data_IF_645994569645
#
_entry.id   IF_645994569645
#
_cell.length_a   1.000
_cell.length_b   1.000
_cell.length_c   1.000
_cell.angle_alpha   90.00
_cell.angle_beta   90.00
_cell.angle_gamma   90.00
#
_symmetry.space_group_name_H-M   'P 1'
#
loop_
_entity.id
_entity.type
_entity.pdbx_description
1 polymer ?
#
# COMPACT_ATOMS: atom_id res chain seq x y z
N UNK A 1 17.68 -4.64 8.77
CA UNK A 1 16.28 -5.14 7.82
C UNK A 1 16.05 -6.68 8.36
N UNK A 2 14.88 -6.83 8.53
CA UNK A 2 14.45 -8.57 8.44
C UNK A 2 13.69 -9.00 7.98
N UNK A 3 13.68 -10.10 7.35
CA UNK A 3 13.22 -10.97 6.35
C UNK A 3 12.19 -12.25 6.66
N UNK A 4 11.22 -12.57 6.89
CA UNK A 4 10.33 -13.41 6.70
C UNK A 4 9.48 -14.07 6.31
N UNK A 5 9.46 -15.50 5.89
CA UNK A 5 8.35 -16.21 4.78
C UNK A 5 8.14 -17.14 5.69
N UNK A 6 6.46 -17.75 4.94
CA UNK A 6 5.74 -18.33 5.55
C UNK A 6 4.85 -18.58 4.91
N UNK A 7 3.69 -19.66 5.58
CA UNK A 7 2.33 -19.83 5.02
C UNK A 7 1.72 -19.79 6.45
N UNK A 8 0.08 -19.17 5.28
CA UNK A 8 -1.36 -18.92 6.05
C UNK A 8 -2.38 -19.39 5.59
N UNK A 9 -3.00 -19.87 6.30
CA UNK A 9 -4.36 -20.48 5.97
C UNK A 9 -5.60 -19.89 6.09
N UNK A 10 -5.57 -18.54 6.72
CA UNK A 10 -6.54 -17.81 6.71
C UNK A 10 -6.30 -16.21 6.82
N UNK A 11 -6.86 -15.23 6.99
CA UNK A 11 -6.25 -13.81 6.92
C UNK A 11 -6.18 -13.73 8.54
N UNK A 12 -6.15 -14.43 9.78
CA UNK A 12 -6.29 -13.84 11.07
C UNK A 12 -4.61 -14.57 11.37
N UNK A 13 -4.38 -15.72 10.87
CA UNK A 13 -3.01 -16.45 10.92
C UNK A 13 -1.69 -15.15 10.08
N UNK A 14 -2.48 -15.29 9.00
CA UNK A 14 -1.26 -13.84 8.34
C UNK A 14 -1.51 -12.62 9.15
N UNK A 15 -2.60 -12.24 9.45
CA UNK A 15 -2.12 -10.59 10.69
C UNK A 15 -1.48 -10.96 11.92
N UNK A 16 -1.65 -12.42 12.40
CA UNK A 16 -1.10 -12.93 13.96
C UNK A 16 0.81 -12.80 13.15
N UNK A 17 1.49 -13.76 11.76
CA UNK A 17 2.24 -13.56 11.65
C UNK A 17 3.35 -11.94 11.20
N UNK A 18 2.62 -11.43 10.90
CA UNK A 18 2.62 -9.74 10.81
C UNK A 18 2.62 -8.88 12.39
N UNK A 19 1.96 -9.50 13.20
CA UNK A 19 2.36 -8.81 14.59
C UNK A 19 3.48 -9.69 15.10
N UNK A 20 3.78 -10.64 14.82
CA UNK A 20 4.92 -11.80 15.85
C UNK A 20 6.18 -10.60 15.11
N UNK A 21 5.65 -10.63 13.86
CA UNK A 21 7.06 -10.44 12.94
C UNK A 21 7.45 -8.35 13.42
N UNK A 22 6.43 -8.16 13.26
CA UNK A 22 6.18 -6.54 14.28
C UNK A 22 7.15 -6.34 15.21
N UNK A 23 6.57 -6.95 16.01
CA UNK A 23 7.06 -7.04 17.79
C UNK A 23 8.86 -7.06 17.60
N UNK A 24 9.06 -8.38 16.58
CA UNK A 24 10.08 -8.68 16.82
C UNK A 24 11.30 -7.90 16.70
N UNK A 25 10.85 -6.89 15.95
CA UNK A 25 11.53 -5.38 15.09
C UNK A 25 11.66 -4.26 16.07
N UNK A 26 10.86 -4.42 17.47
CA UNK A 26 10.97 -3.25 18.16
C UNK A 26 9.26 -2.68 17.80
N UNK A 27 8.12 -2.93 17.00
CA UNK A 27 6.95 -2.41 17.07
C UNK A 27 6.19 -2.42 18.78
N UNK A 28 5.54 -1.92 18.99
CA UNK A 28 4.89 -1.99 20.40
C UNK A 28 3.46 -2.06 19.86
N UNK A 29 2.91 -3.41 20.37
CA UNK A 29 1.75 -3.97 19.90
C UNK A 29 0.89 -3.36 21.15
N UNK A 30 0.06 -2.47 21.07
CA UNK A 30 -1.19 -1.50 21.68
C UNK A 30 -2.55 -2.38 21.43
N UNK A 31 -2.75 -3.25 20.98
CA UNK A 31 -4.33 -3.89 21.14
C UNK A 31 -3.77 -5.12 19.86
N UNK A 32 -4.22 -6.44 20.60
CA UNK A 32 -4.90 -7.48 19.75
C UNK A 32 -6.13 -8.72 20.33
N UNK A 33 -7.23 -8.11 19.56
CA UNK A 33 -8.57 -8.33 20.03
C UNK A 33 -9.05 -9.08 19.04
N UNK A 34 -10.10 -10.23 19.74
CA UNK A 34 -11.12 -10.54 18.59
C UNK A 34 -12.59 -8.91 17.67
N UNK A 35 -12.34 -9.04 16.46
CA UNK A 35 -13.54 -8.09 16.20
C UNK A 35 -14.06 -8.79 15.16
N UNK A 36 -15.63 -8.64 15.53
CA UNK A 36 -16.49 -9.35 14.10
C UNK A 36 -16.28 -10.99 14.07
N UNK A 37 -15.72 -11.42 12.82
CA UNK A 37 -15.16 -12.54 12.17
C UNK A 37 -13.43 -12.66 11.88
N UNK A 38 -12.99 -11.48 12.57
CA UNK A 38 -11.43 -11.22 12.82
C UNK A 38 -10.70 -11.15 13.88
N UNK A 39 -9.35 -10.45 13.85
CA UNK A 39 -8.72 -9.79 14.88
C UNK A 39 -8.65 -8.22 14.51
N UNK A 40 -8.42 -7.64 15.87
CA UNK A 40 -7.69 -6.02 15.22
C UNK A 40 -6.97 -6.41 16.06
N UNK A 41 -5.56 -5.48 15.34
CA UNK A 41 -4.10 -4.96 15.44
C UNK A 41 -3.58 -3.79 15.51
N UNK A 42 -3.22 -3.35 16.54
CA UNK A 42 -3.16 -1.75 16.70
C UNK A 42 -1.43 -1.85 16.56
N UNK A 43 -0.30 -1.37 16.27
CA UNK A 43 0.94 -0.99 15.99
C UNK A 43 1.24 0.41 16.56
N UNK A 44 2.46 0.55 17.15
CA UNK A 44 3.34 2.09 17.26
C UNK A 44 4.80 1.70 17.60
N UNK A 45 5.33 2.76 16.50
CA UNK A 45 6.90 2.87 16.73
C UNK A 45 7.13 4.04 16.28
N UNK A 46 7.82 4.87 17.42
CA UNK A 46 8.73 6.21 16.56
C UNK A 46 7.54 7.40 16.31
N UNK A 47 6.07 7.64 16.79
CA UNK A 47 5.23 8.36 16.35
C UNK A 47 4.51 7.78 15.39
N UNK A 48 4.74 6.69 14.59
CA UNK A 48 3.47 6.05 13.33
C UNK A 48 2.82 5.20 14.60
N UNK A 49 1.37 5.66 14.17
CA UNK A 49 0.55 4.10 14.69
C UNK A 49 -0.40 3.36 13.26
N UNK A 50 -0.48 2.70 13.32
CA UNK A 50 -1.17 1.87 12.40
C UNK A 50 -2.06 1.07 12.93
N UNK A 51 -3.41 0.80 12.18
CA UNK A 51 -4.30 -0.21 13.06
C UNK A 51 -4.60 -0.95 11.63
N UNK A 52 -4.78 -2.69 12.20
CA UNK A 52 -5.16 -3.40 11.26
C UNK A 52 -6.31 -4.31 11.77
N UNK A 53 -6.55 -4.82 10.69
CA UNK A 53 -8.01 -6.23 10.89
C UNK A 53 -8.40 -6.88 10.43
N UNK A 54 -8.15 -8.30 10.37
CA UNK A 54 -8.43 -9.68 9.33
C UNK A 54 -9.85 -9.66 9.82
N UNK A 55 -10.58 -10.25 8.29
CA UNK A 55 -11.46 -10.59 8.39
C UNK A 55 -11.78 -11.71 7.30
N UNK A 56 -13.40 -12.39 7.78
CA UNK A 56 -13.41 -13.76 7.13
C UNK A 56 -14.92 -13.63 6.44
N UNK A 57 -15.02 -14.00 5.09
CA UNK A 57 -16.65 -13.37 4.49
C UNK A 57 -17.44 -12.71 5.18
N UNK A 58 -16.83 -11.48 5.37
CA UNK A 58 -17.17 -10.26 6.00
C UNK A 58 -18.21 -9.19 5.67
N UNK A 59 -19.12 -8.83 4.99
CA UNK A 59 -19.95 -7.92 4.52
C UNK A 59 -19.85 -6.74 5.36
N UNK A 60 -18.94 -5.58 4.94
CA UNK A 60 -18.36 -4.69 5.39
C UNK A 60 -19.82 -3.31 5.30
N UNK A 61 -20.26 -3.40 4.28
CA UNK A 61 -21.67 -2.40 4.15
C UNK A 61 -22.33 -3.23 2.94
N UNK A 62 -23.88 -2.77 3.07
CA UNK A 62 -25.54 -3.09 2.81
C UNK A 62 -24.76 -3.06 1.13
N UNK A 63 -23.73 -2.40 0.62
CA UNK A 63 -23.33 -1.83 -1.14
C UNK A 63 -22.09 -2.63 -1.31
N UNK A 64 -21.28 -3.52 -0.38
CA UNK A 64 -19.81 -4.31 -0.70
C UNK A 64 -20.34 -6.26 -0.37
N UNK A 65 -20.11 -6.27 -1.63
CA UNK A 65 -19.31 -8.12 -1.67
C UNK A 65 -18.71 -8.20 -0.12
N UNK A 66 -19.02 -9.89 0.47
CA UNK A 66 -17.91 -10.14 1.75
C UNK A 66 -16.91 -10.23 0.92
N UNK A 67 -15.75 -9.74 1.93
CA UNK A 67 -14.42 -9.96 2.07
C UNK A 67 -13.88 -10.83 2.66
N UNK A 68 -12.56 -11.45 2.45
CA UNK A 68 -11.49 -12.31 3.10
C UNK A 68 -10.38 -11.65 2.81
N UNK A 69 -9.75 -10.78 3.73
CA UNK A 69 -8.66 -10.33 4.15
C UNK A 69 -7.94 -9.61 5.25
N UNK A 70 -7.16 -8.32 4.89
CA UNK A 70 -6.97 -7.50 5.79
C UNK A 70 -7.15 -6.10 5.61
N UNK A 71 -7.59 -5.34 6.28
CA UNK A 71 -7.56 -3.75 6.70
C UNK A 71 -6.40 -3.18 6.95
N UNK A 72 -5.75 -2.27 6.69
CA UNK A 72 -4.57 -1.40 6.98
C UNK A 72 -5.72 0.54 7.00
N UNK A 73 -5.46 0.60 8.14
CA UNK A 73 -5.52 2.50 8.51
C UNK A 73 -4.54 2.88 9.32
N UNK A 74 -3.87 3.70 8.64
CA UNK A 74 -2.83 4.95 9.77
C UNK A 74 -3.91 6.35 10.30
N UNK A 75 -2.66 6.72 11.89
CA UNK A 75 -3.15 7.61 12.84
C UNK A 75 -2.31 8.13 13.56
N UNK A 76 -2.36 8.86 14.19
CA UNK A 76 -1.60 10.01 14.78
C UNK A 76 -2.04 9.87 16.24
N UNK A 77 -2.47 8.81 16.58
CA UNK A 77 -2.41 7.80 18.37
C UNK A 77 -3.35 7.23 18.26
N UNK A 78 -3.02 6.33 19.52
CA UNK A 78 -4.14 5.23 19.59
C UNK A 78 -4.92 5.58 20.85
N UNK A 79 -6.47 4.90 20.78
CA UNK A 79 -7.57 5.01 21.88
C UNK A 79 -7.82 4.04 21.74
N UNK A 80 -7.80 2.61 23.08
CA UNK A 80 -8.82 1.86 23.93
C UNK A 80 -9.76 1.68 23.06
N UNK A 81 -10.57 2.85 24.23
CA UNK A 81 -11.95 3.24 23.60
C UNK A 81 -12.49 3.01 22.31
N UNK A 82 -11.97 2.92 21.60
CA UNK A 82 -12.64 3.68 19.99
C UNK A 82 -12.06 2.07 19.25
N UNK A 83 -13.21 2.36 18.62
CA UNK A 83 -12.83 0.89 17.40
C UNK A 83 -11.59 1.34 16.41
N UNK A 84 -11.34 0.50 15.59
CA UNK A 84 -9.98 0.14 15.29
C UNK A 84 -9.91 1.31 13.44
N UNK A 85 -11.08 2.03 13.44
CA UNK A 85 -11.36 2.45 12.16
C UNK A 85 -11.29 4.00 12.50
N UNK A 86 -11.46 4.27 13.87
CA UNK A 86 -11.90 5.22 14.31
C UNK A 86 -11.07 6.22 15.44
N UNK A 87 -9.57 5.95 15.00
CA UNK A 87 -8.64 6.15 16.16
C UNK A 87 -8.21 7.83 16.03
N UNK A 88 -7.39 8.33 16.93
CA UNK A 88 -7.18 9.70 16.43
C UNK A 88 -6.39 10.15 15.56
N UNK A 89 -6.93 10.95 14.57
CA UNK A 89 -6.16 11.52 13.36
C UNK A 89 -6.39 10.19 12.46
N UNK A 90 -7.01 9.80 12.29
CA UNK A 90 -6.98 8.61 11.20
C UNK A 90 -7.82 9.09 10.19
N UNK A 91 -7.81 8.66 8.65
CA UNK A 91 -7.58 9.04 7.64
C UNK A 91 -9.25 8.88 7.91
N UNK A 92 -9.80 10.26 7.22
CA UNK A 92 -11.47 10.41 7.49
C UNK A 92 -11.45 10.39 6.26
N UNK A 93 -13.14 9.28 5.64
CA UNK A 93 -13.81 9.77 4.74
C UNK A 93 -14.95 10.73 4.61
N UNK A 94 -15.16 11.78 4.18
CA UNK A 94 -15.51 13.29 3.94
C UNK A 94 -16.97 12.29 3.74
N UNK A 95 -16.91 11.58 2.23
CA UNK A 95 -18.03 11.30 1.64
C UNK A 95 -19.26 10.52 2.14
N UNK A 96 -18.59 9.40 3.01
CA UNK A 96 -19.21 8.55 3.85
C UNK A 96 -19.99 9.15 4.99
N UNK A 97 -20.29 10.45 5.53
CA UNK A 97 -21.18 10.82 6.21
C UNK A 97 -22.40 10.81 6.72
N UNK A 98 -23.18 10.20 5.37
CA UNK A 98 -24.32 10.44 5.27
C UNK A 98 -25.00 8.81 5.03
N UNK A 99 -24.71 7.70 5.21
CA UNK A 99 -24.90 6.21 5.39
C UNK A 99 -24.39 5.54 6.58
N UNK A 100 -25.16 5.33 7.35
CA UNK A 100 -25.31 4.80 8.39
C UNK A 100 -24.56 3.10 8.98
N UNK A 101 -24.01 2.54 8.28
CA UNK A 101 -23.39 1.29 8.19
C UNK A 101 -21.98 1.17 7.88
N UNK A 102 -21.21 2.10 8.21
CA UNK A 102 -19.53 1.71 7.59
C UNK A 102 -18.71 2.38 8.30
N UNK A 103 -17.46 2.69 8.27
CA UNK A 103 -16.25 3.12 8.52
C UNK A 103 -15.64 4.15 7.77
N UNK A 104 -15.77 4.89 9.32
CA UNK A 104 -15.69 6.56 8.31
C UNK A 104 -14.30 6.63 7.90
N UNK A 105 -13.47 5.54 8.07
CA UNK A 105 -12.50 5.49 8.01
C UNK A 105 -11.90 5.33 6.41
N UNK A 106 -11.06 5.98 5.59
CA UNK A 106 -10.35 5.42 4.79
C UNK A 106 -9.40 4.11 4.91
N UNK A 107 -9.35 2.88 3.94
CA UNK A 107 -8.48 2.03 4.78
C UNK A 107 -8.09 1.27 3.59
N UNK A 108 -6.55 0.93 3.47
CA UNK A 108 -6.05 0.31 2.54
C UNK A 108 -5.92 -1.58 2.79
N UNK A 109 -6.21 -2.09 1.81
CA UNK A 109 -6.79 -3.52 2.15
C UNK A 109 -5.73 -5.09 1.50
N UNK A 110 -5.01 -5.87 1.50
CA UNK A 110 -5.10 -7.02 1.21
C UNK A 110 -6.03 -8.51 1.35
N UNK A 111 -6.70 -7.84 0.04
CA UNK A 111 -8.19 -9.38 -0.34
C UNK A 111 -7.51 -10.67 -0.72
N UNK A 112 -8.75 -11.44 -1.07
CA UNK A 112 -9.07 -12.51 -1.27
C UNK A 112 -7.77 -13.66 -1.07
N UNK A 113 -7.58 -13.52 0.93
CA UNK A 113 -6.34 -14.31 1.36
C UNK A 113 -7.65 -15.84 1.07
N UNK A 114 -6.92 -17.03 0.62
CA UNK A 114 -6.92 -18.45 0.60
C UNK A 114 -7.13 -18.86 1.53
N UNK A 115 -6.77 -20.84 2.09
CA UNK A 115 -6.55 -21.23 2.43
C UNK A 115 -5.12 -22.12 2.60
N UNK A 116 -4.43 -21.26 2.12
CA UNK A 116 -2.96 -21.30 1.34
C UNK A 116 -2.39 -20.53 0.41
N UNK A 117 -1.77 -19.58 1.60
CA UNK A 117 -1.16 -18.42 1.11
C UNK A 117 0.26 -18.51 1.87
N UNK A 118 1.34 -17.97 0.45
CA UNK A 118 2.62 -17.78 1.01
C UNK A 118 2.74 -16.70 1.36
N UNK A 119 3.28 -16.44 2.27
CA UNK A 119 3.64 -14.42 2.71
C UNK A 119 5.23 -14.51 2.57
N UNK A 120 5.62 -13.46 2.69
CA UNK A 120 7.04 -12.65 2.75
C UNK A 120 6.71 -11.42 3.86
N UNK A 121 7.53 -11.37 4.48
CA UNK A 121 7.44 -10.04 5.36
C UNK A 121 8.69 -9.08 5.65
N UNK A 122 9.00 -8.74 5.22
CA UNK A 122 9.99 -7.57 4.97
C UNK A 122 10.04 -6.25 6.12
N UNK A 123 11.12 -5.96 6.53
CA UNK A 123 10.91 -4.43 7.58
C UNK A 123 12.51 -3.84 6.74
N UNK A 124 12.62 -2.59 6.74
CA UNK A 124 13.55 -2.05 7.00
C UNK A 124 13.13 -0.86 8.45
N UNK A 125 14.71 -0.37 8.84
CA UNK A 125 14.61 0.45 10.23
C UNK A 125 14.64 2.22 9.72
N UNK A 126 15.34 2.49 8.79
CA UNK A 126 15.40 3.93 8.73
C UNK A 126 15.43 4.43 7.07
N UNK A 127 14.51 4.66 6.36
CA UNK A 127 13.34 5.00 7.25
C UNK A 127 12.71 3.75 7.77
N UNK A 128 11.45 3.49 8.37
CA UNK A 128 10.87 2.71 9.21
C UNK A 128 10.46 2.17 7.65
N UNK A 129 9.94 1.08 7.60
CA UNK A 129 8.85 0.25 6.70
C UNK A 129 8.55 -1.40 6.93
N UNK A 130 7.71 -1.31 6.93
CA UNK A 130 7.08 -3.12 7.06
C UNK A 130 6.01 -3.08 5.55
N UNK A 131 6.14 -4.30 4.91
CA UNK A 131 5.83 -4.74 3.72
C UNK A 131 4.99 -6.21 3.92
N UNK A 132 4.41 -6.63 4.05
CA UNK A 132 3.70 -8.01 3.86
C UNK A 132 3.28 -8.04 2.17
N UNK A 133 3.76 -9.17 1.46
CA UNK A 133 3.55 -9.33 0.41
C UNK A 133 2.84 -10.59 0.33
N UNK A 134 1.91 -11.17 0.20
CA UNK A 134 0.80 -12.62 0.16
C UNK A 134 0.69 -12.51 -1.69
N UNK A 135 0.86 -14.12 -1.66
CA UNK A 135 0.59 -14.78 -2.95
C UNK A 135 -0.77 -15.50 -2.28
N UNK A 136 -1.47 -14.72 -2.91
CA UNK A 136 -3.23 -15.41 -2.24
C UNK A 136 -3.78 -16.59 -3.38
N UNK A 137 -3.26 -16.58 -4.72
CA UNK A 137 -3.41 -17.78 -5.73
C UNK A 137 -2.59 -17.81 -6.26
N UNK A 138 -2.21 -18.49 -7.26
CA UNK A 138 -0.58 -19.18 -8.09
C UNK A 138 -0.05 -18.06 -8.33
N UNK A 139 0.67 -17.31 -8.72
CA UNK A 139 1.46 -16.00 -9.41
C UNK A 139 1.00 -15.20 -8.95
N UNK A 140 -0.43 -14.88 -8.18
CA UNK A 140 -1.02 -13.49 -7.74
C UNK A 140 -0.63 -13.26 -6.28
N UNK A 141 -0.23 -11.88 -6.54
CA UNK A 141 0.45 -11.71 -5.35
C UNK A 141 -0.34 -10.04 -4.84
N UNK A 142 -0.99 -9.82 -3.38
CA UNK A 142 -1.67 -8.68 -3.01
C UNK A 142 -0.63 -8.46 -1.62
N UNK A 143 -0.32 -6.99 -1.48
CA UNK A 143 0.59 -6.22 -0.43
C UNK A 143 -0.20 -5.29 0.59
N UNK A 144 0.45 -5.02 1.80
CA UNK A 144 0.06 -4.46 2.26
C UNK A 144 1.73 -3.38 2.75
N UNK A 145 2.02 -2.28 3.07
CA UNK A 145 2.96 -1.68 3.20
C UNK A 145 2.86 -0.29 3.89
N UNK A 146 3.47 -0.37 5.33
CA UNK A 146 3.42 1.00 6.09
C UNK A 146 4.67 1.51 6.62
N UNK A 147 5.00 2.50 6.64
CA UNK A 147 6.22 3.40 7.30
C UNK A 147 6.48 4.74 7.25
N UNK A 148 7.49 4.98 7.00
CA UNK A 148 8.32 6.35 6.48
C UNK A 148 8.60 6.75 5.40
N UNK A 149 8.48 7.95 4.85
CA UNK A 149 9.16 8.43 3.74
C UNK A 149 10.52 8.99 4.51
N UNK A 150 11.67 9.15 3.35
CA UNK A 150 12.69 9.71 3.40
C UNK A 150 12.24 11.23 3.01
N UNK A 151 11.84 12.48 3.73
CA UNK A 151 11.83 13.36 3.31
C UNK A 151 12.84 14.69 2.79
N UNK A 152 11.65 15.15 1.57
CA UNK A 152 13.15 16.51 1.33
C UNK A 152 13.38 17.46 1.74
N UNK A 153 12.61 17.77 2.61
CA UNK A 153 13.06 19.41 3.59
C UNK A 153 12.20 19.14 4.88
N UNK A 154 12.35 20.22 5.40
CA UNK A 154 11.36 20.39 7.01
C UNK A 154 10.03 20.22 7.27
N UNK A 155 9.58 19.59 5.98
CA UNK A 155 7.96 18.99 6.48
C UNK A 155 7.64 18.14 7.51
N UNK A 156 6.68 18.10 8.00
CA UNK A 156 6.05 17.56 9.71
C UNK A 156 6.03 16.46 8.72
N UNK A 157 5.19 15.10 9.22
CA UNK A 157 4.99 13.69 8.99
C UNK A 157 6.13 12.94 8.38
N UNK A 158 5.36 12.36 7.23
CA UNK A 158 6.14 11.22 6.68
C UNK A 158 5.74 9.93 6.62
N UNK A 159 5.02 9.41 7.31
CA UNK A 159 3.89 8.50 7.40
C UNK A 159 3.46 8.14 6.09
N UNK A 160 3.64 6.59 5.97
CA UNK A 160 2.15 6.02 4.83
C UNK A 160 1.85 4.94 5.56
N UNK A 161 0.55 5.16 4.86
CA UNK A 161 -0.12 3.45 4.91
C UNK A 161 -0.48 3.14 3.53
N UNK A 162 -0.17 1.78 3.05
CA UNK A 162 -0.49 1.45 1.17
C UNK A 162 -1.46 0.14 1.35
N UNK A 163 -2.18 -0.50 0.14
CA UNK A 163 -2.23 -1.65 0.04
C UNK A 163 -2.97 -2.30 -1.50
N UNK A 164 -3.04 -3.15 -1.81
CA UNK A 164 -3.72 -3.36 -3.25
C UNK A 164 -5.05 -3.22 -3.13
N UNK A 165 -5.67 -2.99 -2.73
CA UNK A 165 -6.85 -2.58 -2.52
C UNK A 165 -7.49 -1.19 -1.56
N UNK A 166 -7.96 -0.53 -2.08
CA UNK A 166 -8.78 0.45 -0.90
C UNK A 166 -10.28 0.39 -0.52
N UNK A 167 -10.92 1.12 -0.09
CA UNK A 167 -11.90 0.97 0.80
C UNK A 167 -13.83 1.45 -0.14
N UNK A 168 -13.07 1.84 -1.42
CA UNK A 168 -13.72 2.25 -2.39
C UNK A 168 -13.82 1.18 -3.40
N UNK A 169 -12.59 0.20 -3.19
CA UNK A 169 -12.53 -0.52 -4.85
C UNK A 169 -13.67 -1.18 -4.74
N UNK A 170 -14.79 -1.76 -3.60
CA UNK A 170 -15.81 -2.29 -3.60
C UNK A 170 -17.05 -1.30 -3.94
N UNK A 171 -16.95 -0.47 -3.72
CA UNK A 171 -18.09 0.46 -4.17
C UNK A 171 -18.47 0.43 -5.94
N UNK A 172 -17.35 0.03 -6.49
CA UNK A 172 -17.85 0.49 -7.92
C UNK A 172 -18.29 -0.72 -8.59
N UNK A 173 -18.01 -2.33 -7.64
CA UNK A 173 -18.45 -3.96 -8.65
C UNK A 173 -19.66 -3.74 -9.00
N UNK A 174 -20.17 -3.05 -10.03
CA UNK A 174 -21.22 -4.04 -10.64
C UNK A 174 -21.46 -4.66 -11.70
N UNK A 175 -19.53 -5.29 -11.67
CA UNK A 175 -19.43 -5.96 -12.76
C UNK A 175 -18.32 -6.94 -12.64
N UNK A 176 -18.50 -7.28 -11.21
CA UNK A 176 -17.13 -7.94 -10.81
C UNK A 176 -16.01 -7.56 -11.02
N UNK A 177 -15.77 -8.32 -9.23
CA UNK A 177 -14.07 -7.81 -9.15
C UNK A 177 -12.95 -7.64 -10.00
N UNK A 178 -13.16 -8.59 -11.16
CA UNK A 178 -12.05 -8.80 -11.60
C UNK A 178 -11.57 -7.14 -13.00
N UNK A 179 -12.76 -6.99 -13.18
CA UNK A 179 -13.28 -6.35 -14.06
C UNK A 179 -12.51 -4.63 -13.94
N UNK A 180 -12.84 -4.04 -12.73
CA UNK A 180 -12.54 -2.66 -12.68
C UNK A 180 -11.16 -2.35 -11.61
N UNK A 181 -11.05 -3.11 -10.96
CA UNK A 181 -9.21 -3.27 -10.06
C UNK A 181 -8.80 -3.76 -11.28
N UNK A 182 -8.44 -4.91 -12.48
CA UNK A 182 -7.56 -5.12 -13.12
C UNK A 182 -8.43 -4.61 -15.16
N UNK A 183 -9.68 -4.00 -15.22
CA UNK A 183 -10.28 -4.49 -16.07
C UNK A 183 -9.26 -3.67 -17.77
N UNK A 184 -8.24 -2.77 -17.01
CA UNK A 184 -7.80 -2.02 -18.07
C UNK A 184 -6.22 -2.32 -18.35
N UNK A 185 -5.74 -3.20 -18.76
CA UNK A 185 -4.14 -3.94 -18.85
C UNK A 185 -3.37 -2.24 -18.70
N UNK A 186 -3.62 -1.60 -19.01
CA UNK A 186 -2.59 0.05 -19.33
C UNK A 186 -2.85 0.69 -17.82
N UNK A 187 -3.62 0.58 -17.29
CA UNK A 187 -3.70 1.75 -16.86
C UNK A 187 -4.13 1.54 -15.07
N UNK A 188 -4.16 0.72 -14.57
CA UNK A 188 -4.84 0.44 -12.93
C UNK A 188 -3.60 -0.62 -12.46
N UNK A 189 -3.00 -0.31 -11.98
CA UNK A 189 -1.90 -1.13 -11.11
C UNK A 189 -2.47 -1.27 -9.59
N UNK A 190 -3.20 -1.95 -8.69
CA UNK A 190 -3.63 -2.34 -7.59
C UNK A 190 -2.85 -1.92 -6.91
N UNK A 191 -2.88 -1.00 -5.75
CA UNK A 191 -1.99 -0.90 -5.04
C UNK A 191 -0.64 -0.58 -4.65
N UNK A 192 0.07 -0.46 -5.26
CA UNK A 192 1.51 -0.66 -5.33
C UNK A 192 1.67 0.50 -4.45
N UNK A 193 2.48 0.41 -3.72
CA UNK A 193 2.91 1.91 -3.11
C UNK A 193 3.16 2.97 -4.06
N UNK A 194 2.14 4.13 -3.60
CA UNK A 194 2.37 5.33 -5.05
C UNK A 194 2.31 5.16 -6.01
N UNK A 195 1.51 4.23 -6.08
CA UNK A 195 0.70 4.27 -7.35
C UNK A 195 -0.44 4.88 -7.91
N UNK A 196 -0.25 6.29 -8.40
CA UNK A 196 -1.30 7.59 -8.88
C UNK A 196 -2.41 6.67 -10.15
N UNK A 197 -2.41 5.75 -10.30
CA UNK A 197 -3.25 5.32 -11.39
C UNK A 197 -4.67 5.35 -10.73
N UNK A 198 -6.21 6.01 -11.29
CA UNK A 198 -7.46 6.10 -10.96
C UNK A 198 -8.03 4.56 -10.62
N UNK A 199 -6.81 3.59 -9.64
CA UNK A 199 -6.99 2.47 -9.95
C UNK A 199 -7.34 2.30 -8.24
N UNK A 200 -8.43 1.53 -8.06
CA UNK A 200 -8.78 1.17 -6.62
C UNK A 200 -7.72 0.84 -6.03
N UNK A 201 -6.30 0.94 -5.86
CA UNK A 201 -5.51 0.32 -4.73
C UNK A 201 -5.53 2.22 -3.88
N UNK A 202 -5.15 1.68 -3.08
CA UNK A 202 -4.99 3.15 -1.48
C UNK A 202 -3.68 3.09 -1.35
N UNK A 203 -3.13 4.71 -1.00
CA UNK A 203 -1.95 4.79 -0.64
C UNK A 203 -2.56 6.45 -0.12
N UNK A 204 -2.10 5.68 1.15
CA UNK A 204 -2.08 7.39 1.78
C UNK A 204 -0.38 7.73 2.46
N UNK A 205 -0.50 9.03 2.76
CA UNK A 205 0.49 9.95 3.06
C UNK A 205 0.26 10.68 4.01
N UNK A 206 0.75 11.24 5.42
CA UNK A 206 0.42 11.90 6.29
C UNK A 206 1.35 13.04 6.43
N UNK A 207 1.36 14.55 6.54
CA UNK A 207 2.00 15.24 6.02
C UNK A 207 1.76 16.71 6.61
N UNK A 208 2.54 17.37 7.17
CA UNK A 208 2.10 18.80 7.81
C UNK A 208 2.67 19.72 6.82
N UNK A 209 1.98 20.50 5.65
CA UNK A 209 1.82 21.29 4.72
C UNK A 209 1.26 22.77 4.59
N UNK A 210 2.02 23.44 4.60
CA UNK A 210 0.94 24.99 4.42
C UNK A 210 0.31 25.05 6.15
N UNK A 211 0.82 24.62 7.13
CA UNK A 211 -0.04 24.21 8.74
C UNK A 211 -1.11 23.67 8.85
N UNK A 212 -1.13 22.73 7.78
CA UNK A 212 -2.54 21.82 7.98
C UNK A 212 -1.49 20.36 8.09
N UNK A 213 -1.94 19.73 9.25
CA UNK A 213 -1.62 18.04 9.61
C UNK A 213 -2.55 17.69 9.03
N UNK A 214 -2.04 16.65 7.83
CA UNK A 214 -3.82 15.99 7.55
C UNK A 214 -2.80 14.73 6.36
N UNK A 215 -3.87 13.84 5.91
CA UNK A 215 -3.50 12.78 5.12
C UNK A 215 -3.83 12.74 3.30
N UNK A 216 -2.81 13.05 2.97
CA UNK A 216 -2.89 12.59 1.64
C UNK A 216 -2.98 11.53 0.62
N UNK A 217 -4.14 11.22 -0.45
CA UNK A 217 -4.63 10.72 -1.10
C UNK A 217 -3.61 10.42 -2.10
N UNK A 218 -2.72 9.48 -2.29
CA UNK A 218 -1.83 9.22 -3.19
C UNK A 218 -2.78 8.71 -4.91
N UNK A 219 -3.49 8.12 -4.96
CA UNK A 219 -4.27 7.36 -5.76
C UNK A 219 -5.13 7.90 -6.59
N UNK A 220 -5.66 9.02 -6.75
CA UNK A 220 -6.91 9.31 -6.72
C UNK A 220 -7.29 10.63 -7.51
N UNK A 221 -7.51 10.79 -8.44
CA UNK A 221 -8.15 12.25 -8.91
C UNK A 221 -9.19 13.54 -7.73
N UNK A 222 -9.81 12.32 -7.24
CA UNK A 222 -10.98 12.98 -5.98
C UNK A 222 -10.46 12.59 -4.74
N UNK A 223 -9.81 13.63 -4.23
CA UNK A 223 -9.82 13.20 -2.65
C UNK A 223 -10.44 12.87 -1.64
N UNK A 224 -10.63 11.64 -1.45
CA UNK A 224 -11.73 11.11 -0.34
C UNK A 224 -11.21 11.63 0.69
N UNK A 225 -9.85 12.80 1.42
CA UNK A 225 -9.66 12.69 2.32
C UNK A 225 -9.69 14.89 1.75
N UNK A 226 -9.84 15.44 0.98
CA UNK A 226 -9.63 16.79 0.33
C UNK A 226 -8.59 17.12 -0.25
N UNK A 227 -7.45 16.46 0.59
CA UNK A 227 -5.78 16.53 -0.67
C UNK A 227 -5.45 15.59 -1.09
N UNK A 228 -4.62 16.09 -1.91
CA UNK A 228 -4.11 15.48 -2.64
C UNK A 228 -2.73 15.22 -2.86
N UNK A 229 -2.10 14.33 -3.36
CA UNK A 229 -0.68 13.36 -3.84
C UNK A 229 -0.15 13.21 -4.96
N UNK A 230 0.52 13.10 -5.69
CA UNK A 230 1.32 11.92 -7.29
C UNK A 230 2.51 11.37 -6.64
N UNK A 231 2.81 10.42 -7.24
CA UNK A 231 3.54 9.90 -7.41
C UNK A 231 4.31 10.35 -8.85
N UNK A 232 5.73 9.83 -8.80
CA UNK A 232 6.08 11.09 -10.23
C UNK A 232 6.22 10.52 -10.94
N UNK A 233 5.32 9.30 -11.90
CA UNK A 233 5.30 8.71 -12.86
C UNK A 233 3.36 9.43 -13.37
N UNK A 234 3.04 10.24 -12.85
CA UNK A 234 1.91 10.61 -13.43
C UNK A 234 2.55 11.75 -13.87
N UNK A 235 3.22 12.11 -14.99
CA UNK A 235 3.65 13.24 -15.94
C UNK A 235 2.53 14.10 -16.21
N UNK A 236 2.89 15.07 -15.56
CA UNK A 236 2.16 16.30 -16.11
C UNK A 236 0.87 16.73 -16.15
N UNK A 237 0.57 17.91 -15.47
CA UNK A 237 -0.55 18.72 -15.58
C UNK A 237 -1.43 18.16 -17.17
N UNK A 238 -2.30 17.21 -16.78
CA UNK A 238 -3.62 16.89 -17.74
C UNK A 238 -3.35 15.73 -18.47
N UNK A 239 -2.64 14.49 -18.37
CA UNK A 239 -2.86 13.85 -19.07
C UNK A 239 -1.84 12.31 -18.67
N UNK A 240 -2.81 11.16 -18.50
CA UNK A 240 -1.80 10.35 -18.06
C UNK A 240 -0.49 9.66 -18.81
N UNK A 241 -0.89 10.04 -20.23
CA UNK A 241 -0.20 9.09 -21.45
C UNK A 241 1.04 9.70 -21.30
N UNK A 242 1.90 11.04 -20.91
CA UNK A 242 3.08 11.26 -21.58
C UNK A 242 4.17 11.55 -20.23
N UNK A 243 3.90 11.01 -19.34
CA UNK A 243 5.28 10.74 -17.99
C UNK A 243 6.41 10.06 -18.51
N UNK A 244 7.15 10.71 -18.28
CA UNK A 244 8.84 9.96 -18.67
C UNK A 244 9.17 8.89 -17.66
N UNK A 245 8.17 8.99 -16.56
CA UNK A 245 8.47 7.26 -16.10
C UNK A 245 7.64 6.48 -16.46
N UNK A 246 6.90 6.75 -16.85
CA UNK A 246 5.92 5.63 -18.01
C UNK A 246 6.44 5.20 -19.23
N UNK A 247 7.73 6.28 -19.34
CA UNK A 247 8.68 5.50 -20.98
C UNK A 247 9.38 3.88 -20.34
N UNK A 248 9.77 5.12 -19.11
CA UNK A 248 11.23 3.71 -18.92
C UNK A 248 10.29 2.90 -18.32
N UNK A 249 9.28 2.46 -17.60
CA UNK A 249 8.36 1.67 -17.09
C UNK A 249 8.23 0.64 -18.22
N UNK A 250 7.36 1.00 -19.09
CA UNK A 250 6.86 0.44 -20.52
C UNK A 250 8.67 0.02 -21.62
N UNK A 251 9.44 0.33 -20.84
CA UNK A 251 10.88 -0.24 -21.68
C UNK A 251 11.22 -1.61 -21.13
N UNK A 252 10.96 -2.60 -22.32
CA UNK A 252 11.98 -4.28 -21.95
C UNK A 252 12.77 -3.85 -21.38
N UNK A 253 13.34 -4.29 -20.53
CA UNK A 253 14.87 -4.37 -20.04
C UNK A 253 16.00 -4.83 -21.19
N UNK A 254 17.29 -4.38 -20.85
CA UNK A 254 17.97 -4.26 -22.38
C UNK A 254 18.17 -6.17 -22.55
N UNK A 255 18.03 -6.30 -23.70
CA UNK A 255 18.30 -8.14 -24.05
C UNK A 255 19.74 -8.58 -24.12
N UNK A 256 20.74 -7.26 -24.14
CA UNK A 256 22.02 -7.87 -24.23
C UNK A 256 22.75 -8.13 -22.73
N UNK A 257 22.36 -7.20 -21.99
CA UNK A 257 22.86 -7.37 -20.42
C UNK A 257 21.37 -7.29 -19.21
N UNK A 258 20.79 -7.48 -19.92
CA UNK A 258 19.29 -7.57 -18.51
C UNK A 258 19.18 -6.29 -17.67
N UNK A 259 19.68 -4.97 -18.12
CA UNK A 259 19.71 -3.87 -17.12
C UNK A 259 18.34 -3.27 -17.23
N UNK A 260 17.68 -2.86 -16.31
CA UNK A 260 16.89 -2.77 -16.10
C UNK A 260 16.68 -1.30 -15.20
N UNK A 261 16.28 -0.42 -15.02
CA UNK A 261 16.26 0.60 -14.34
C UNK A 261 15.30 0.50 -13.05
N UNK A 262 15.71 1.06 -11.76
CA UNK A 262 15.13 0.80 -10.48
C UNK A 262 14.18 2.20 -10.28
N UNK A 263 13.35 2.75 -10.25
CA UNK A 263 13.11 3.76 -9.72
C UNK A 263 12.64 4.17 -8.63
N UNK A 264 12.83 4.96 -7.37
CA UNK A 264 12.35 5.60 -5.97
C UNK A 264 11.18 5.84 -6.37
N UNK A 265 10.03 5.30 -5.46
CA UNK A 265 9.09 5.94 -5.23
C UNK A 265 8.84 7.86 -5.28
N UNK A 266 8.61 8.45 -5.85
CA UNK A 266 8.77 9.86 -5.35
C UNK A 266 7.47 10.10 -4.89
N UNK A 267 7.16 10.91 -4.14
CA UNK A 267 5.58 11.77 -3.15
C UNK A 267 5.46 12.91 -3.73
N UNK A 268 4.91 13.40 -4.17
CA UNK A 268 4.48 15.14 -4.64
C UNK A 268 2.73 15.26 -4.02
N UNK A 269 3.12 16.31 -3.02
CA UNK A 269 2.02 16.60 -2.12
C UNK A 269 1.13 17.99 -2.98
N UNK A 270 -0.24 18.43 -2.93
CA UNK A 270 -1.01 19.19 -3.55
C UNK A 270 -0.79 20.53 -2.25
N UNK A 271 -0.72 21.93 -2.80
CA UNK A 271 -0.20 22.65 -2.50
C UNK A 271 -1.41 23.98 -2.70
N UNK A 272 -1.89 24.46 -2.33
CA UNK A 272 -2.54 25.91 -2.46
C UNK A 272 -2.46 26.01 -3.81
N UNK A 273 -3.79 26.39 -4.33
CA UNK A 273 -3.51 27.14 -6.16
C UNK A 273 -3.27 25.61 -6.82
N UNK A 274 -2.94 24.12 -6.51
CA UNK A 274 -3.08 23.48 -7.53
C UNK A 274 -2.04 22.69 -7.54
N UNK A 275 -0.39 23.43 -6.97
CA UNK A 275 0.86 23.27 -7.13
C UNK A 275 1.30 21.55 -6.46
N UNK A 276 1.92 20.93 -6.45
CA UNK A 276 2.45 20.23 -5.90
C UNK A 276 3.99 20.26 -5.59
N UNK A 277 4.49 19.79 -4.44
CA UNK A 277 5.88 19.88 -4.23
C UNK A 277 6.12 18.93 -3.93
N UNK A 278 7.52 18.95 -3.91
CA UNK A 278 8.52 17.31 -3.92
C UNK A 278 8.14 17.18 -2.06
N UNK A 279 7.31 15.79 -1.80
CA UNK A 279 7.41 15.76 -0.44
C UNK A 279 8.49 14.71 -0.10
N UNK A 280 8.43 13.71 -0.63
CA UNK A 280 9.87 12.67 -0.35
C UNK A 280 9.85 11.20 -1.22
N UNK A 281 10.49 10.04 -0.85
CA UNK A 281 9.99 9.31 -1.33
C UNK A 281 10.60 7.76 -0.47
N UNK A 282 10.41 6.59 -1.13
CA UNK A 282 10.52 5.70 -0.47
C UNK A 282 12.28 5.20 -0.80
N UNK A 283 12.62 4.56 0.76
CA UNK A 283 14.37 4.31 0.65
C UNK A 283 14.35 2.81 0.23
N UNK A 284 13.33 2.30 0.12
CA UNK A 284 13.42 0.86 0.76
C UNK A 284 12.91 0.18 -0.58
N UNK A 285 12.55 0.52 -1.46
CA UNK A 285 11.25 0.49 -2.36
C UNK A 285 11.54 1.25 -3.82
N UNK A 286 11.31 0.17 -5.03
CA UNK A 286 11.70 0.78 -5.91
C UNK A 286 10.94 0.38 -7.38
N UNK A 287 10.41 1.16 -8.17
CA UNK A 287 9.90 0.77 -9.19
C UNK A 287 11.01 -0.74 -10.16
N UNK A 288 10.21 -1.55 -10.46
CA UNK A 288 11.00 -2.32 -11.64
C UNK A 288 10.16 -2.96 -12.53
N UNK A 289 10.93 -3.17 -13.62
CA UNK A 289 10.40 -4.63 -14.73
C UNK A 289 10.14 -5.48 -14.26
N UNK A 290 9.48 -6.30 -14.42
CA UNK A 290 9.87 -7.87 -13.39
C UNK A 290 9.97 -8.62 -15.06
N UNK A 291 10.44 -8.58 -15.83
CA UNK A 291 10.05 -9.33 -17.40
C UNK A 291 11.18 -10.53 -16.80
N UNK A 292 12.68 -10.21 -16.25
CA UNK A 292 13.67 -11.34 -16.19
C UNK A 292 13.61 -11.60 -14.53
N UNK A 293 12.38 -10.91 -14.13
CA UNK A 293 12.57 -11.59 -12.28
C UNK A 293 11.60 -12.50 -12.06
N UNK A 294 11.93 -13.93 -11.38
CA UNK A 294 10.87 -14.06 -11.23
C UNK A 294 10.34 -13.42 -9.85
N UNK A 295 9.02 -13.87 -9.38
CA UNK A 295 8.37 -13.21 -7.81
C UNK A 295 9.52 -13.55 -6.61
N UNK A 296 9.17 -13.33 -5.72
CA UNK A 296 10.53 -13.40 -4.94
C UNK A 296 11.62 -13.70 -5.15
N UNK A 297 12.03 -13.39 -5.91
CA UNK A 297 13.72 -13.40 -6.69
C UNK A 297 14.31 -12.50 -5.82
N UNK A 298 15.46 -12.86 -5.03
CA UNK A 298 16.42 -11.81 -4.40
C UNK A 298 17.85 -11.50 -5.65
N UNK A 299 17.98 -10.46 -5.77
CA UNK A 299 19.13 -10.10 -6.69
C UNK A 299 20.23 -9.00 -5.79
N UNK A 300 21.31 -8.83 -6.53
CA UNK A 300 22.53 -7.91 -5.67
C UNK A 300 22.53 -6.56 -6.64
N UNK A 301 22.58 -5.46 -6.18
CA UNK A 301 22.35 -4.27 -6.84
C UNK A 301 23.74 -3.50 -6.44
N UNK A 302 25.22 -3.34 -6.35
CA UNK A 302 26.04 -3.55 -5.69
C UNK A 302 26.76 -4.29 -4.52
N UNK A 303 26.31 -3.80 -3.76
CA UNK A 303 26.80 -3.69 -2.08
C UNK A 303 25.02 -4.54 -1.39
N UNK A 304 24.17 -3.64 -2.49
CA UNK A 304 22.74 -3.78 -2.10
C UNK A 304 22.05 -4.76 -2.34
N UNK A 305 20.92 -5.99 -1.49
CA UNK A 305 20.23 -6.91 -1.81
C UNK A 305 18.81 -6.74 -2.09
N UNK A 306 17.96 -6.85 -2.92
CA UNK A 306 16.65 -6.51 -3.22
C UNK A 306 16.15 -8.15 -3.52
N UNK A 307 14.76 -7.87 -3.38
CA UNK A 307 13.60 -8.53 -3.20
C UNK A 307 12.89 -7.97 -4.66
N UNK A 308 12.32 -8.94 -5.64
CA UNK A 308 11.23 -8.67 -6.69
C UNK A 308 10.13 -9.48 -6.39
N UNK A 309 9.16 -8.24 -6.48
CA UNK A 309 7.64 -8.69 -7.08
C UNK A 309 6.80 -8.11 -8.23
N UNK A 310 5.85 -8.96 -8.55
CA UNK A 310 4.91 -8.54 -9.57
C UNK A 310 4.21 -7.32 -8.94
N UNK A 311 3.48 -6.66 -9.32
CA UNK A 311 2.63 -5.80 -8.85
C UNK A 311 0.89 -6.34 -8.32
N UNK A 312 0.79 -7.38 -9.53
CA UNK A 312 -0.40 -8.28 -9.04
C UNK A 312 0.23 -9.76 -10.00
N UNK A 313 0.07 -10.01 -10.80
CA UNK A 313 0.87 -11.11 -11.44
C UNK A 313 2.17 -11.09 -12.37
N UNK A 314 3.10 -11.65 -12.74
CA UNK A 314 3.72 -11.42 -13.77
C UNK A 314 2.97 -12.12 -15.12
N UNK A 315 3.20 -11.42 -16.19
CA UNK A 315 3.05 -11.53 -17.41
C UNK A 315 1.47 -11.76 -17.68
N UNK A 316 1.08 -11.01 -16.59
CA UNK A 316 -1.04 -11.50 -16.19
C UNK A 316 -1.74 -9.92 -16.37
N UNK A 317 -2.57 -9.22 -15.44
CA UNK A 317 -3.19 -8.36 -15.37
C UNK A 317 -2.52 -7.10 -15.15
N UNK A 318 -1.25 -7.26 -14.23
CA UNK A 318 -0.34 -6.16 -13.70
C UNK A 318 0.58 -5.69 -14.93
N UNK A 319 0.92 -7.06 -16.18
CA UNK A 319 1.62 -7.15 -17.36
C UNK A 319 2.92 -7.32 -16.50
N UNK A 320 4.33 -6.54 -17.12
CA UNK A 320 5.79 -6.39 -16.35
C UNK A 320 6.25 -5.50 -15.43
N UNK A 321 4.66 -5.01 -14.49
CA UNK A 321 5.06 -4.17 -13.34
C UNK A 321 5.53 -4.88 -12.37
N UNK A 322 6.00 -4.23 -11.58
CA UNK A 322 6.87 -4.70 -10.40
C UNK A 322 7.01 -3.68 -9.80
N UNK A 323 7.64 -4.41 -8.65
CA UNK A 323 8.84 -3.59 -7.71
C UNK A 323 10.00 -4.18 -6.77
N UNK A 324 10.35 -3.75 -6.49
CA UNK A 324 11.70 -4.11 -5.53
C UNK A 324 11.55 -3.59 -3.78
N UNK A 325 12.08 -4.80 -3.16
CA UNK A 325 12.04 -4.32 -1.80
C UNK A 325 13.32 -4.45 -1.49
N UNK A 326 14.44 -3.68 -0.76
CA UNK A 326 15.42 -3.58 -0.37
C UNK A 326 15.42 -4.81 0.68
N UNK A 327 16.66 -5.88 0.99
CA UNK A 327 16.86 -6.38 1.73
C UNK A 327 17.84 -6.09 3.04
N UNK A 328 18.65 -5.84 2.16
CA UNK A 328 20.40 -5.56 3.38
C UNK A 328 20.51 -4.27 2.21
N UNK A 329 21.15 -3.24 3.40
CA UNK A 329 21.11 -1.61 3.11
C UNK A 329 22.34 -2.12 2.36
#
# INVERSE_FOLDING_TARGET
MAYQTGTSANPDQLLDALRVFAVAIGWTQLRWAPDGTGQTLSLAKGGLYVHLRSAVNERLSTRYNTITGIWLIGSTGFDAGKPWWDQPGSIVNASYVSNTTSYRAEACGLFEVGTANTYHLLSAATPELIMLVAEVSPGVYHHLAFGELTKFGGYGGGAFVSGTFGSDAYTYTYSGFNDYVFGYPYDRHGGLPFNDYKGYGQTFVRGTVDAADTWFSVCRDLPLTGKRAKAMWEGGLGTPRNSLARYWWGHAPNTLNGVTPMIPFYVFVERPSGFFSPFGHTAHLRYLNITHYAPAEAFALGAEQWMAFPAHSKNGKSGVHGYAVRLIP
#
